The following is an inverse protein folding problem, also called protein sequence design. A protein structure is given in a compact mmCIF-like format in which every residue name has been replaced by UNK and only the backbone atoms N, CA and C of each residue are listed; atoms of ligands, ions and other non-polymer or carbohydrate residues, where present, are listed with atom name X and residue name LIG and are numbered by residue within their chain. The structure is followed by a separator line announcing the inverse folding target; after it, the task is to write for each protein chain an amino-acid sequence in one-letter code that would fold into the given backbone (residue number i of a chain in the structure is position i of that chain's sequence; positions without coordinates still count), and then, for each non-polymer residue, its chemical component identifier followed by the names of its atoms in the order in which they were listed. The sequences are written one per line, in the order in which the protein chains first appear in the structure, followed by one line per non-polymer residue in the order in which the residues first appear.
data_IF_197035473080
#
_entry.id   IF_197035473080
#
_cell.length_a   1.000
_cell.length_b   1.000
_cell.length_c   1.000
_cell.angle_alpha   90.00
_cell.angle_beta   90.00
_cell.angle_gamma   90.00
#
_symmetry.space_group_name_H-M   'P 1'
#
loop_
_entity.id
_entity.type
_entity.pdbx_description
1 polymer ?
#
# COMPACT_ATOMS: atom_id res chain seq x y z
N UNK A 1 45.58 -34.83 30.90
CA UNK A 1 45.63 -33.77 31.43
C UNK A 1 45.35 -32.66 30.71
N UNK A 2 46.09 -32.91 29.68
CA UNK A 2 46.06 -32.19 27.88
C UNK A 2 44.91 -32.05 27.28
N UNK A 3 44.15 -33.53 27.19
CA UNK A 3 43.34 -33.05 26.01
C UNK A 3 42.20 -32.65 27.22
N UNK A 4 41.98 -33.04 27.99
CA UNK A 4 40.71 -31.86 28.98
C UNK A 4 41.06 -30.48 29.47
N UNK A 5 41.67 -29.84 29.05
CA UNK A 5 42.37 -28.32 28.97
C UNK A 5 42.42 -27.93 26.99
N UNK A 6 42.22 -28.84 26.89
CA UNK A 6 41.76 -28.47 25.05
C UNK A 6 40.04 -27.92 25.08
N UNK A 7 39.65 -29.10 25.94
CA UNK A 7 37.76 -29.19 25.91
C UNK A 7 37.33 -27.83 26.55
N UNK A 8 38.13 -27.77 27.66
CA UNK A 8 37.27 -26.48 28.81
C UNK A 8 37.93 -25.54 27.50
N UNK A 9 38.56 -25.16 27.15
CA UNK A 9 39.21 -23.95 25.95
C UNK A 9 38.28 -23.77 25.30
N UNK A 10 37.67 -25.06 24.08
CA UNK A 10 36.80 -25.01 23.21
C UNK A 10 35.32 -24.61 23.73
N UNK A 11 34.60 -25.39 24.91
CA UNK A 11 33.82 -24.78 25.70
C UNK A 11 33.79 -23.75 26.17
N UNK A 12 34.47 -22.89 26.70
CA UNK A 12 35.00 -21.40 27.38
C UNK A 12 35.11 -20.82 26.39
N UNK A 13 35.48 -20.69 24.61
CA UNK A 13 35.40 -20.16 23.27
C UNK A 13 34.13 -20.32 22.80
N UNK A 14 33.65 -21.55 22.94
CA UNK A 14 32.02 -21.76 22.73
C UNK A 14 30.73 -21.18 23.34
N UNK A 15 31.00 -20.69 24.73
CA UNK A 15 30.37 -20.00 25.59
C UNK A 15 30.80 -18.23 25.29
N UNK A 16 31.67 -18.21 25.13
CA UNK A 16 32.19 -16.79 24.77
C UNK A 16 31.45 -16.23 23.49
N UNK A 17 31.50 -17.18 22.54
CA UNK A 17 30.98 -16.83 21.08
C UNK A 17 29.45 -16.76 21.12
N UNK A 18 28.86 -17.57 21.86
CA UNK A 18 27.24 -17.80 22.44
C UNK A 18 27.11 -16.36 23.44
N UNK A 19 28.17 -16.18 23.86
CA UNK A 19 27.54 -14.76 24.79
C UNK A 19 27.89 -13.42 23.95
N UNK A 20 28.90 -13.28 23.19
CA UNK A 20 29.08 -11.92 22.38
C UNK A 20 27.99 -12.20 21.10
N UNK A 21 27.15 -12.70 20.87
CA UNK A 21 25.91 -12.94 20.18
C UNK A 21 24.94 -12.03 20.71
N UNK A 22 24.96 -11.70 22.15
CA UNK A 22 24.58 -10.49 23.03
C UNK A 22 24.77 -9.18 22.46
N UNK A 23 25.40 -9.05 21.31
CA UNK A 23 25.73 -7.37 20.73
C UNK A 23 23.87 -6.92 20.67
N UNK A 24 23.75 -6.59 21.32
CA UNK A 24 22.53 -5.97 21.91
C UNK A 24 22.14 -5.28 20.59
N UNK A 25 21.25 -6.11 19.37
CA UNK A 25 20.76 -5.48 18.68
C UNK A 25 19.76 -4.33 18.44
N UNK A 26 19.48 -3.50 17.61
CA UNK A 26 18.33 -2.55 18.25
C UNK A 26 16.96 -3.50 17.62
N UNK A 27 16.39 -3.54 18.79
CA UNK A 27 15.42 -4.52 18.31
C UNK A 27 13.76 -3.23 17.56
N UNK A 28 13.77 -3.94 16.49
CA UNK A 28 12.50 -2.86 16.21
C UNK A 28 11.66 -4.25 15.86
N UNK A 29 10.15 -3.36 16.70
CA UNK A 29 8.80 -4.70 17.05
C UNK A 29 8.23 -3.94 15.51
N UNK A 30 7.68 -5.08 14.50
CA UNK A 30 6.57 -5.01 14.12
C UNK A 30 5.44 -5.10 14.05
N UNK A 31 4.32 -4.19 13.95
CA UNK A 31 2.79 -4.23 14.07
C UNK A 31 2.44 -3.43 12.56
N UNK A 32 1.37 -3.87 12.60
CA UNK A 32 0.70 -4.03 10.95
C UNK A 32 -0.35 -3.05 11.44
N UNK A 33 -0.41 -2.10 10.37
CA UNK A 33 -2.43 -1.56 10.66
C UNK A 33 -2.65 -0.92 9.04
N UNK A 34 -3.96 -0.33 8.71
CA UNK A 34 -4.41 0.33 7.69
C UNK A 34 -5.15 2.22 7.94
N UNK A 35 -4.40 2.61 7.51
CA UNK A 35 -5.04 4.23 7.50
C UNK A 35 -4.89 4.42 6.07
N UNK A 36 -6.33 5.09 5.44
CA UNK A 36 -6.04 5.70 4.13
C UNK A 36 -6.21 6.88 3.92
N UNK A 37 -5.53 7.85 3.09
CA UNK A 37 -6.42 9.19 2.82
C UNK A 37 -5.68 9.25 1.47
N UNK A 38 -6.94 10.25 1.06
CA UNK A 38 -6.84 10.83 0.08
C UNK A 38 -5.27 12.36 -0.06
N UNK A 39 -4.59 12.18 -0.87
CA UNK A 39 -4.03 13.49 -0.88
C UNK A 39 -4.90 14.61 -1.05
N UNK A 40 -4.84 15.31 -0.69
CA UNK A 40 -5.57 17.03 -0.35
C UNK A 40 -5.56 17.91 -2.04
N UNK A 41 -4.32 17.29 -2.79
CA UNK A 41 -4.12 17.92 -4.73
C UNK A 41 -4.61 17.32 -5.00
N UNK A 42 -5.15 15.91 -4.99
CA UNK A 42 -6.09 15.01 -6.22
C UNK A 42 -7.73 15.34 -6.36
N UNK A 43 -8.26 16.15 -5.31
CA UNK A 43 -9.63 16.34 -4.86
C UNK A 43 -10.06 17.55 -4.88
N UNK A 44 -10.37 18.53 -5.54
CA UNK A 44 -10.47 19.95 -5.16
C UNK A 44 -11.27 19.71 -4.10
N UNK A 45 -11.33 20.72 -2.88
CA UNK A 45 -12.14 21.27 -2.09
C UNK A 45 -14.00 21.14 -2.09
N UNK A 46 -13.65 21.06 -3.36
CA UNK A 46 -14.90 21.28 -3.53
C UNK A 46 -16.01 19.91 -4.08
N UNK A 47 -14.87 18.91 -4.29
CA UNK A 47 -15.43 17.39 -3.87
C UNK A 47 -15.85 16.78 -2.42
N UNK A 48 -17.24 16.29 -2.22
CA UNK A 48 -17.51 15.61 -0.79
C UNK A 48 -18.03 14.58 -0.76
N UNK A 49 -18.19 14.24 -2.16
CA UNK A 49 -18.48 12.36 -2.12
C UNK A 49 -18.56 11.96 -3.31
N UNK A 50 -18.51 10.90 -3.75
CA UNK A 50 -18.48 10.09 -4.53
C UNK A 50 -19.37 8.52 -4.55
N UNK A 51 -19.23 8.38 -5.98
CA UNK A 51 -20.19 6.85 -6.24
C UNK A 51 -19.31 5.95 -6.76
N UNK A 52 -19.36 4.42 -7.24
CA UNK A 52 -18.56 3.67 -7.84
C UNK A 52 -19.66 3.04 -8.97
N UNK A 53 -19.20 3.46 -9.86
CA UNK A 53 -19.84 2.05 -11.15
C UNK A 53 -19.30 1.36 -11.64
N UNK A 54 -19.89 -0.22 -12.11
CA UNK A 54 -18.83 -0.73 -12.65
C UNK A 54 -19.52 -0.97 -13.50
N UNK A 55 -18.86 -0.98 -15.35
CA UNK A 55 -19.05 -1.56 -16.60
C UNK A 55 -18.80 -3.12 -16.09
N UNK A 56 -19.08 -4.09 -17.03
CA UNK A 56 -18.58 -5.40 -17.61
C UNK A 56 -18.49 -5.55 -18.82
N UNK A 57 -17.21 -5.80 -19.36
CA UNK A 57 -17.18 -6.28 -21.02
C UNK A 57 -18.29 -5.79 -21.66
N UNK A 58 -18.70 -5.08 -22.53
CA UNK A 58 -19.99 -5.19 -23.66
C UNK A 58 -19.31 -6.33 -25.02
N UNK A 59 -18.03 -6.06 -25.32
CA UNK A 59 -17.74 -7.38 -26.12
C UNK A 59 -17.17 -8.05 -25.66
N UNK A 60 -17.52 -9.47 -26.68
CA UNK A 60 -17.41 -11.15 -26.39
C UNK A 60 -16.42 -11.22 -25.67
N UNK A 61 -16.22 -12.15 -24.84
CA UNK A 61 -14.83 -12.80 -24.26
C UNK A 61 -14.33 -13.56 -25.23
N UNK A 62 -12.65 -13.58 -25.41
CA UNK A 62 -11.98 -13.53 -26.78
C UNK A 62 -11.42 -14.84 -25.90
N UNK A 63 -11.50 -16.15 -26.96
CA UNK A 63 -10.55 -17.31 -26.20
C UNK A 63 -9.29 -17.84 -27.11
N UNK A 64 -7.97 -18.04 -26.69
CA UNK A 64 -7.15 -17.72 -27.26
C UNK A 64 -6.59 -19.48 -26.69
N UNK A 65 -6.19 -20.28 -28.00
CA UNK A 65 -5.88 -22.01 -27.63
C UNK A 65 -4.76 -21.72 -28.41
N UNK A 66 -3.63 -21.98 -27.64
CA UNK A 66 -2.04 -22.10 -28.33
C UNK A 66 -1.33 -20.97 -29.79
N UNK A 67 -2.42 -19.87 -29.35
CA UNK A 67 -2.11 -18.51 -29.90
C UNK A 67 -2.72 -18.69 -31.29
N UNK A 68 -4.07 -19.65 -31.27
CA UNK A 68 -5.14 -19.25 -32.54
C UNK A 68 -6.21 -18.81 -31.79
N UNK A 69 -6.68 -17.85 -32.12
CA UNK A 69 -7.92 -17.57 -32.00
C UNK A 69 -9.41 -18.51 -32.07
N UNK A 70 -10.17 -18.93 -31.25
CA UNK A 70 -11.08 -19.52 -31.37
C UNK A 70 -12.80 -18.94 -31.06
N UNK A 71 -13.49 -19.33 -31.76
CA UNK A 71 -14.61 -18.46 -31.56
C UNK A 71 -15.49 -18.00 -30.23
N UNK A 72 -15.23 -16.29 -30.56
CA UNK A 72 -15.87 -15.57 -29.49
C UNK A 72 -17.07 -16.09 -28.86
N UNK A 73 -17.01 -16.18 -27.27
CA UNK A 73 -18.00 -16.24 -26.27
C UNK A 73 -19.30 -15.41 -25.57
N UNK A 74 -20.09 -15.75 -25.56
CA UNK A 74 -21.17 -14.93 -25.03
C UNK A 74 -20.59 -14.06 -23.88
N UNK A 75 -21.01 -12.43 -23.49
CA UNK A 75 -20.34 -11.60 -23.03
C UNK A 75 -20.34 -11.66 -21.21
N UNK A 76 -19.64 -11.74 -20.61
CA UNK A 76 -19.94 -11.96 -18.86
C UNK A 76 -21.19 -10.64 -18.54
N UNK A 77 -22.16 -11.71 -18.37
CA UNK A 77 -23.60 -11.25 -17.37
C UNK A 77 -23.00 -10.74 -16.39
N UNK A 78 -23.62 -9.97 -15.39
CA UNK A 78 -24.10 -9.50 -13.95
C UNK A 78 -24.63 -10.98 -13.54
N UNK A 79 -23.50 -11.57 -13.15
CA UNK A 79 -24.46 -12.79 -12.18
C UNK A 79 -24.53 -12.97 -11.43
N UNK A 80 -25.27 -13.57 -10.05
CA UNK A 80 -25.51 -13.30 -8.94
C UNK A 80 -24.58 -13.59 -7.56
N UNK A 81 -23.41 -14.09 -8.55
CA UNK A 81 -21.60 -13.84 -7.25
C UNK A 81 -21.39 -12.74 -7.43
N UNK A 82 -21.26 -11.78 -8.72
CA UNK A 82 -21.21 -10.14 -9.11
C UNK A 82 -21.28 -9.32 -7.51
N UNK A 83 -20.94 -9.12 -6.09
CA UNK A 83 -21.43 -8.41 -5.39
C UNK A 83 -20.52 -7.33 -5.18
N UNK A 84 -20.99 -6.29 -6.06
CA UNK A 84 -20.83 -5.08 -6.02
C UNK A 84 -20.12 -4.29 -4.69
N UNK A 85 -21.14 -5.15 -3.33
CA UNK A 85 -20.77 -4.57 -1.93
C UNK A 85 -19.24 -4.95 -1.50
N UNK A 86 -18.78 -5.96 -2.24
CA UNK A 86 -17.08 -6.65 -1.87
C UNK A 86 -16.19 -5.66 -2.28
N UNK A 87 -16.62 -4.82 -3.66
CA UNK A 87 -15.60 -3.98 -4.24
C UNK A 87 -15.41 -2.40 -3.73
N UNK A 88 -16.75 -1.93 -2.77
CA UNK A 88 -17.09 -0.76 -2.28
C UNK A 88 -16.65 -1.34 -0.91
N UNK A 89 -16.53 -2.45 0.17
CA UNK A 89 -16.11 -2.27 1.41
C UNK A 89 -14.66 -2.31 1.06
N UNK A 90 -13.89 -2.81 -0.40
CA UNK A 90 -12.33 -2.59 -0.55
C UNK A 90 -12.32 -1.21 -0.56
N UNK A 91 -13.43 -0.17 -0.90
CA UNK A 91 -12.84 1.05 -1.63
C UNK A 91 -13.16 2.33 -0.38
N UNK A 92 -14.20 1.71 0.47
CA UNK A 92 -14.82 2.59 1.62
C UNK A 92 -13.64 3.06 2.53
N UNK A 93 -12.47 2.88 2.50
CA UNK A 93 -11.18 3.14 2.58
C UNK A 93 -10.83 4.70 1.76
N UNK A 94 -11.62 5.44 0.53
CA UNK A 94 -11.13 6.69 0.20
C UNK A 94 -11.74 7.84 1.58
N UNK A 95 -11.11 8.06 2.23
CA UNK A 95 -11.59 8.18 4.02
C UNK A 95 -11.66 10.38 3.74
N UNK A 96 -11.92 10.77 2.61
CA UNK A 96 -12.16 11.97 2.78
C UNK A 96 -13.72 12.41 2.05
N UNK A 97 -14.37 11.32 1.43
CA UNK A 97 -15.26 11.48 0.93
C UNK A 97 -16.63 10.57 1.28
N UNK A 98 -17.68 11.36 1.53
CA UNK A 98 -19.13 10.07 1.41
C UNK A 98 -19.46 9.07 0.21
N UNK A 99 -19.11 7.88 0.70
CA UNK A 99 -19.64 6.79 -0.14
C UNK A 99 -21.32 7.37 -0.78
N UNK A 100 -21.31 7.07 -1.66
CA UNK A 100 -23.02 7.47 -2.01
C UNK A 100 -23.47 6.16 -3.03
N UNK A 101 -24.63 5.33 -2.41
CA UNK A 101 -24.43 4.51 -3.69
C UNK A 101 -25.37 4.61 -5.24
N UNK A 102 -26.30 5.94 -4.29
CA UNK A 102 -26.59 6.28 -6.26
C UNK A 102 -25.63 7.41 -6.91
N UNK A 103 -25.62 6.94 -8.30
CA UNK A 103 -24.41 7.52 -9.02
C UNK A 103 -25.69 8.80 -9.39
N UNK A 104 -26.46 9.69 -8.94
CA UNK A 104 -27.21 10.47 -9.35
C UNK A 104 -26.08 11.97 -9.41
N UNK A 105 -26.34 12.86 -10.92
CA UNK A 105 -25.97 13.57 -10.64
C UNK A 105 -25.90 15.16 -9.77
N UNK A 106 -24.88 15.03 -8.81
CA UNK A 106 -24.97 16.15 -7.63
C UNK A 106 -23.42 16.77 -7.54
N UNK A 107 -23.42 18.40 -7.23
CA UNK A 107 -22.49 19.25 -7.30
C UNK A 107 -21.79 18.43 -6.24
N UNK A 108 -20.33 18.79 -6.34
CA UNK A 108 -19.41 18.33 -5.17
C UNK A 108 -19.22 16.64 -4.96
N UNK A 109 -19.67 16.21 -6.39
CA UNK A 109 -19.85 14.64 -6.15
C UNK A 109 -18.64 13.82 -7.80
N UNK A 110 -18.45 13.22 -7.64
CA UNK A 110 -17.43 12.25 -8.69
C UNK A 110 -17.85 10.92 -8.35
N UNK A 111 -17.66 10.05 -9.83
CA UNK A 111 -18.09 8.83 -10.23
C UNK A 111 -16.50 8.02 -10.61
N UNK A 112 -16.42 7.45 -9.68
CA UNK A 112 -15.48 6.10 -10.05
C UNK A 112 -16.03 4.98 -11.02
N UNK A 113 -15.93 5.57 -12.82
CA UNK A 113 -16.39 4.85 -13.70
C UNK A 113 -15.62 3.45 -13.96
N UNK A 114 -15.39 2.59 -13.48
CA UNK A 114 -14.70 1.41 -13.74
C UNK A 114 -15.48 0.59 -15.08
N UNK A 115 -14.37 0.11 -15.56
CA UNK A 115 -14.75 -0.75 -16.98
C UNK A 115 -13.98 -1.76 -17.12
N UNK A 116 -14.38 -3.21 -17.17
CA UNK A 116 -14.14 -4.33 -17.30
C UNK A 116 -14.12 -4.42 -18.69
N UNK A 117 -12.35 -4.42 -19.48
CA UNK A 117 -12.52 -4.64 -20.98
C UNK A 117 -11.90 -5.77 -21.65
N UNK A 118 -11.30 -6.46 -22.60
CA UNK A 118 -10.89 -7.31 -23.00
C UNK A 118 -10.66 -8.47 -22.76
N UNK A 119 -11.53 -8.92 -21.99
CA UNK A 119 -11.55 -10.27 -21.08
C UNK A 119 -11.22 -11.06 -22.02
N UNK A 120 -10.29 -11.87 -22.47
CA UNK A 120 -9.57 -13.36 -23.25
C UNK A 120 -9.11 -13.95 -21.89
N UNK A 121 -9.57 -15.15 -22.30
CA UNK A 121 -9.37 -16.24 -21.67
C UNK A 121 -8.19 -17.51 -22.62
N UNK A 122 -6.90 -17.47 -22.13
CA UNK A 122 -5.70 -18.09 -23.07
C UNK A 122 -5.93 -19.75 -22.69
N UNK A 123 -5.68 -20.80 -23.19
CA UNK A 123 -5.10 -21.95 -23.20
C UNK A 123 -4.18 -22.35 -23.54
N UNK A 124 -3.26 -22.80 -23.05
CA UNK A 124 -1.82 -23.21 -23.37
C UNK A 124 -1.62 -24.63 -23.66
N UNK A 125 -1.36 -25.53 -24.23
CA UNK A 125 -0.97 -27.02 -24.17
C UNK A 125 0.04 -27.13 -24.11
N UNK A 126 0.38 -28.17 -23.17
CA UNK A 126 1.58 -28.55 -22.75
C UNK A 126 1.96 -30.60 -22.98
N UNK A 127 2.71 -30.64 -23.09
CA UNK A 127 3.19 -31.65 -23.10
C UNK A 127 3.96 -32.37 -22.36
N UNK A 128 3.81 -33.91 -21.74
CA UNK A 128 4.41 -34.09 -20.81
C UNK A 128 5.26 -35.62 -21.24
N UNK A 129 6.72 -36.00 -21.01
CA UNK A 129 7.34 -36.91 -21.61
C UNK A 129 7.04 -38.29 -21.23
N UNK A 130 5.76 -38.24 -20.53
CA UNK A 130 5.32 -39.80 -19.76
C UNK A 130 3.99 -39.56 -20.13
N UNK A 131 3.75 -40.86 -20.61
CA UNK A 131 2.31 -41.66 -20.53
C UNK A 131 1.56 -41.69 -21.79
N UNK A 132 0.19 -42.67 -22.01
CA UNK A 132 -0.43 -42.70 -23.05
C UNK A 132 -1.40 -41.78 -23.51
N UNK A 133 -1.40 -40.32 -22.14
CA UNK A 133 -1.69 -39.14 -22.62
C UNK A 133 -1.05 -37.79 -22.32
N UNK A 134 -0.06 -37.60 -23.32
CA UNK A 134 1.00 -36.71 -22.27
C UNK A 134 0.44 -35.41 -22.88
N UNK A 135 -0.82 -35.09 -22.87
CA UNK A 135 -0.78 -33.50 -23.21
C UNK A 135 -2.05 -33.49 -22.59
N UNK A 136 -1.76 -32.39 -21.26
CA UNK A 136 -2.44 -31.40 -21.00
C UNK A 136 -2.40 -29.64 -21.19
N UNK A 137 -3.29 -29.02 -20.33
CA UNK A 137 -3.22 -27.71 -20.38
C UNK A 137 -3.20 -26.85 -19.07
N UNK A 138 -2.63 -25.29 -19.42
CA UNK A 138 -2.80 -24.57 -18.45
C UNK A 138 -3.87 -23.37 -18.92
N UNK A 139 -4.61 -22.71 -17.75
CA UNK A 139 -5.62 -21.75 -18.59
C UNK A 139 -5.40 -20.12 -17.69
N UNK A 140 -5.43 -19.42 -18.65
CA UNK A 140 -5.27 -17.94 -18.24
C UNK A 140 -5.89 -17.21 -18.55
N UNK A 141 -6.48 -15.94 -17.94
CA UNK A 141 -7.03 -15.09 -17.84
C UNK A 141 -6.83 -13.89 -18.11
N UNK A 142 -7.10 -13.08 -18.92
CA UNK A 142 -6.55 -11.54 -19.09
C UNK A 142 -7.66 -10.53 -19.38
N UNK A 143 -7.76 -9.31 -18.79
CA UNK A 143 -8.58 -8.55 -18.90
C UNK A 143 -8.05 -7.16 -18.89
N UNK A 144 -8.54 -6.08 -19.18
CA UNK A 144 -8.05 -4.30 -18.81
C UNK A 144 -9.09 -4.05 -17.84
N UNK A 145 -8.72 -3.51 -16.91
CA UNK A 145 -9.75 -2.33 -15.90
C UNK A 145 -9.36 -1.09 -15.82
N UNK A 146 -10.19 -0.62 -16.67
CA UNK A 146 -10.14 1.17 -17.45
C UNK A 146 -10.96 1.69 -16.21
N UNK A 147 -10.35 2.41 -15.26
CA UNK A 147 -10.63 2.94 -13.97
C UNK A 147 -10.68 4.15 -14.37
N UNK A 148 -12.17 5.04 -14.48
CA UNK A 148 -12.26 6.76 -14.89
C UNK A 148 -13.01 7.68 -13.45
N UNK A 149 -12.26 8.69 -13.24
CA UNK A 149 -12.90 9.71 -12.72
C UNK A 149 -13.87 10.53 -13.04
N UNK A 150 -14.45 10.89 -13.11
CA UNK A 150 -15.78 11.51 -13.54
C UNK A 150 -16.54 12.68 -12.71
N UNK A 151 -16.43 13.71 -13.28
CA UNK A 151 -17.38 14.83 -12.44
C UNK A 151 -19.19 14.68 -12.90
N UNK A 152 -19.51 14.42 -11.85
CA UNK A 152 -21.30 13.78 -11.77
C UNK A 152 -21.91 14.41 -12.23
N UNK A 153 -22.06 15.82 -12.07
CA UNK A 153 -22.97 16.77 -12.87
C UNK A 153 -22.52 16.69 -14.75
N UNK A 154 -21.31 17.13 -14.59
CA UNK A 154 -21.12 17.23 -16.53
C UNK A 154 -20.28 16.20 -16.78
N UNK A 155 -20.05 14.70 -16.34
CA UNK A 155 -19.92 13.35 -16.88
C UNK A 155 -18.18 13.92 -17.40
N UNK A 156 -17.77 14.69 -17.29
CA UNK A 156 -16.45 14.72 -17.92
C UNK A 156 -15.33 14.32 -17.03
N UNK A 157 -14.89 13.18 -17.30
CA UNK A 157 -13.60 12.34 -17.06
C UNK A 157 -12.67 13.11 -16.86
N UNK A 158 -12.04 13.22 -15.62
CA UNK A 158 -11.04 14.22 -15.27
C UNK A 158 -9.84 12.71 -15.36
N UNK A 159 -9.68 12.33 -14.54
CA UNK A 159 -8.55 11.30 -14.70
C UNK A 159 -9.13 9.72 -15.18
N UNK A 160 -8.21 9.01 -16.03
CA UNK A 160 -8.40 7.70 -16.38
C UNK A 160 -7.37 6.91 -16.15
N UNK A 161 -7.20 5.48 -16.21
CA UNK A 161 -6.09 4.80 -16.10
C UNK A 161 -6.72 3.41 -16.38
N UNK A 162 -5.85 2.74 -17.00
CA UNK A 162 -5.74 0.86 -17.14
C UNK A 162 -4.95 0.24 -17.10
N UNK A 163 -5.36 -0.95 -16.48
CA UNK A 163 -4.58 -2.09 -16.05
C UNK A 163 -4.78 -3.25 -16.32
N UNK A 164 -3.80 -3.60 -16.99
CA UNK A 164 -3.68 -4.99 -17.91
C UNK A 164 -3.36 -6.15 -16.31
N UNK A 165 -4.50 -6.56 -16.40
CA UNK A 165 -4.47 -7.88 -15.62
C UNK A 165 -4.78 -8.99 -16.79
N UNK A 166 -3.56 -10.12 -15.77
CA UNK A 166 -2.87 -11.75 -16.30
C UNK A 166 -2.79 -12.40 -15.23
N UNK A 167 -3.56 -13.35 -14.87
CA UNK A 167 -3.48 -14.52 -14.12
C UNK A 167 -3.51 -15.41 -14.40
N UNK A 168 -2.91 -16.35 -14.29
CA UNK A 168 -2.83 -17.76 -14.20
C UNK A 168 -3.73 -18.66 -13.52
N UNK A 169 -4.62 -19.30 -13.57
CA UNK A 169 -5.50 -20.44 -12.99
C UNK A 169 -4.79 -21.39 -12.77
N UNK A 170 -4.17 -21.69 -11.58
CA UNK A 170 -3.49 -23.46 -11.27
C UNK A 170 -4.76 -24.19 -11.64
N UNK A 171 -5.26 -24.73 -12.52
CA UNK A 171 -6.31 -26.28 -13.05
C UNK A 171 -7.59 -26.04 -12.96
N UNK A 172 -8.57 -25.97 -13.66
CA UNK A 172 -9.69 -26.14 -13.87
C UNK A 172 -9.73 -27.07 -13.31
N UNK A 173 -10.60 -27.00 -12.10
CA UNK A 173 -11.03 -28.11 -11.12
C UNK A 173 -9.85 -28.64 -10.41
N UNK A 174 -9.71 -28.22 -8.86
CA UNK A 174 -9.65 -28.28 -7.75
C UNK A 174 -10.41 -30.29 -7.61
N UNK A 175 -10.68 -30.63 -8.54
CA UNK A 175 -11.04 -31.63 -8.10
C UNK A 175 -10.02 -32.70 -7.59
N UNK A 176 -9.73 -33.28 -6.31
CA UNK A 176 -8.20 -34.02 -5.86
C UNK A 176 -8.81 -35.46 -6.41
N UNK A 177 -7.95 -35.85 -6.97
CA UNK A 177 -8.60 -37.57 -6.51
C UNK A 177 -8.75 -38.07 -5.60
N UNK A 178 -9.22 -39.14 -4.81
CA UNK A 178 -9.39 -39.79 -3.73
C UNK A 178 -8.22 -39.39 -3.23
N UNK A 179 -7.05 -39.93 -3.70
CA UNK A 179 -5.81 -39.83 -3.11
C UNK A 179 -5.48 -38.33 -2.50
N UNK A 180 -5.79 -36.79 -3.09
CA UNK A 180 -5.59 -35.32 -2.80
C UNK A 180 -5.09 -35.05 -3.95
N UNK A 181 -4.65 -35.43 -4.70
CA UNK A 181 -3.49 -35.04 -5.79
C UNK A 181 -4.60 -34.45 -6.93
N UNK A 182 -4.08 -32.99 -7.74
CA UNK A 182 -4.68 -32.45 -8.52
C UNK A 182 -5.14 -33.41 -9.80
N UNK A 183 -6.53 -33.88 -10.00
CA UNK A 183 -7.07 -34.22 -11.09
C UNK A 183 -6.35 -33.20 -12.73
N UNK A 184 -5.73 -34.23 -13.10
CA UNK A 184 -4.74 -33.40 -14.23
C UNK A 184 -5.59 -33.86 -15.31
N UNK A 185 -6.71 -33.33 -16.02
CA UNK A 185 -6.99 -33.80 -17.69
C UNK A 185 -5.74 -34.16 -18.93
N UNK A 186 -5.56 -34.83 -18.52
CA UNK A 186 -4.62 -35.90 -19.54
C UNK A 186 -5.39 -35.67 -20.59
N UNK A 187 -4.78 -36.20 -22.12
CA UNK A 187 -5.77 -36.19 -23.01
C UNK A 187 -4.11 -37.00 -24.44
N UNK A 188 -5.06 -37.91 -24.95
CA UNK A 188 -3.84 -38.46 -26.06
C UNK A 188 -3.43 -38.01 -27.46
N UNK A 189 -4.22 -36.56 -27.97
CA UNK A 189 -3.65 -35.72 -28.63
C UNK A 189 -3.89 -34.10 -28.31
N UNK A 190 -3.15 -33.22 -29.43
CA UNK A 190 -3.10 -32.05 -29.19
C UNK A 190 -4.57 -31.96 -29.56
N UNK A 191 -5.16 -32.62 -30.50
CA UNK A 191 -6.49 -31.72 -31.03
C UNK A 191 -7.77 -32.20 -29.90
N UNK A 192 -7.53 -33.08 -28.84
CA UNK A 192 -8.60 -33.28 -28.38
C UNK A 192 -8.90 -32.87 -26.74
N UNK A 193 -7.52 -32.20 -26.68
CA UNK A 193 -6.82 -30.82 -25.31
C UNK A 193 -7.75 -29.50 -26.14
N UNK A 194 -7.47 -29.09 -27.23
CA UNK A 194 -8.11 -27.86 -27.86
C UNK A 194 -9.31 -27.92 -28.16
N UNK A 195 -9.69 -29.10 -28.60
CA UNK A 195 -11.50 -28.89 -28.12
C UNK A 195 -12.15 -29.37 -27.20
N UNK A 196 -11.55 -30.28 -26.06
CA UNK A 196 -11.68 -29.73 -24.71
C UNK A 196 -11.86 -28.29 -23.96
N UNK A 197 -10.94 -27.17 -24.01
CA UNK A 197 -10.82 -25.70 -24.43
C UNK A 197 -11.71 -25.25 -24.67
N UNK A 198 -11.64 -25.40 -25.90
CA UNK A 198 -13.05 -24.62 -26.85
C UNK A 198 -14.45 -24.46 -26.23
N UNK A 199 -14.20 -25.89 -25.65
CA UNK A 199 -16.06 -26.27 -25.31
C UNK A 199 -15.96 -25.49 -23.76
N UNK A 200 -14.97 -25.72 -22.41
CA UNK A 200 -15.24 -25.96 -21.34
C UNK A 200 -14.17 -24.80 -20.78
N UNK A 201 -13.38 -24.35 -21.61
CA UNK A 201 -12.47 -22.65 -21.01
C UNK A 201 -13.24 -21.74 -19.95
N UNK A 202 -14.76 -21.86 -20.41
CA UNK A 202 -15.30 -20.56 -19.49
C UNK A 202 -16.17 -21.51 -18.55
N UNK A 203 -16.19 -22.51 -18.37
CA UNK A 203 -17.44 -23.46 -17.25
C UNK A 203 -17.20 -22.75 -15.99
N UNK A 204 -18.04 -22.44 -14.83
CA UNK A 204 -17.97 -22.02 -13.72
C UNK A 204 -16.89 -21.74 -12.98
N UNK A 205 -16.16 -21.96 -12.51
CA UNK A 205 -15.06 -22.07 -12.00
C UNK A 205 -13.93 -21.05 -12.60
N UNK A 206 -14.02 -21.23 -13.98
CA UNK A 206 -13.16 -19.92 -14.00
C UNK A 206 -13.27 -18.95 -13.85
N UNK A 207 -14.91 -18.54 -14.58
CA UNK A 207 -15.74 -17.33 -14.11
C UNK A 207 -15.87 -16.73 -12.59
N UNK A 208 -16.23 -17.88 -12.16
CA UNK A 208 -16.19 -17.33 -10.43
C UNK A 208 -14.49 -16.62 -10.02
N UNK A 209 -13.51 -17.29 -9.89
CA UNK A 209 -12.57 -16.86 -10.14
C UNK A 209 -11.80 -15.60 -10.79
N UNK A 210 -12.78 -15.24 -12.24
CA UNK A 210 -12.26 -14.10 -12.58
C UNK A 210 -12.91 -13.13 -12.08
N UNK A 211 -14.08 -13.10 -11.65
CA UNK A 211 -14.89 -12.71 -11.08
C UNK A 211 -14.04 -11.82 -9.66
N UNK A 212 -13.58 -12.72 -8.88
CA UNK A 212 -12.90 -13.14 -7.49
C UNK A 212 -12.08 -11.94 -7.73
N UNK A 213 -10.78 -12.48 -9.16
CA UNK A 213 -9.71 -11.69 -9.50
C UNK A 213 -10.25 -10.04 -9.76
N UNK A 214 -11.13 -9.99 -10.47
CA UNK A 214 -11.88 -8.63 -10.87
C UNK A 214 -11.71 -8.02 -8.71
N UNK A 215 -12.65 -8.73 -8.87
CA UNK A 215 -13.02 -7.77 -6.97
C UNK A 215 -11.93 -7.57 -6.25
N UNK A 216 -10.78 -8.64 -6.34
CA UNK A 216 -9.69 -8.36 -5.69
C UNK A 216 -8.56 -7.88 -6.10
N UNK A 217 -8.82 -7.56 -7.63
CA UNK A 217 -7.91 -6.47 -8.39
C UNK A 217 -8.53 -4.81 -8.17
N UNK A 218 -9.68 -4.61 -8.02
CA UNK A 218 -10.03 -3.34 -8.66
C UNK A 218 -9.79 -2.44 -7.59
N UNK A 219 -9.87 -3.10 -6.11
CA UNK A 219 -10.16 -2.42 -4.84
C UNK A 219 -8.88 -1.70 -4.37
N UNK A 220 -7.55 -2.38 -4.45
CA UNK A 220 -5.85 -2.15 -4.21
C UNK A 220 -5.58 -1.34 -5.80
N UNK A 221 -5.90 -1.90 -6.34
CA UNK A 221 -5.63 -0.97 -7.70
C UNK A 221 -6.14 0.52 -7.94
N UNK A 222 -7.36 0.74 -7.68
CA UNK A 222 -8.15 2.15 -7.18
C UNK A 222 -7.45 2.53 -6.26
N UNK A 223 -7.46 2.04 -5.02
CA UNK A 223 -7.16 2.66 -3.95
C UNK A 223 -4.98 3.03 -4.27
N UNK A 224 -4.59 2.24 -5.26
CA UNK A 224 -3.06 2.60 -5.28
C UNK A 224 -2.74 4.03 -6.37
N UNK A 225 -3.74 3.93 -7.00
CA UNK A 225 -3.95 4.86 -8.22
C UNK A 225 -4.48 6.20 -7.23
N UNK A 226 -5.41 6.00 -6.81
CA UNK A 226 -5.82 7.08 -6.06
C UNK A 226 -4.92 7.75 -4.78
N UNK A 227 -3.46 6.98 -4.80
CA UNK A 227 -2.79 7.01 -3.42
C UNK A 227 -3.52 7.18 -2.05
N UNK A 228 -4.55 6.52 -2.07
CA UNK A 228 -5.62 6.08 -1.29
C UNK A 228 -4.77 5.15 -0.21
N UNK A 229 -3.81 5.57 0.28
CA UNK A 229 -2.57 4.75 0.66
C UNK A 229 -3.37 3.02 1.65
N UNK A 230 -3.18 1.78 0.64
CA UNK A 230 -3.08 0.70 1.41
C UNK A 230 -1.48 0.57 2.07
N UNK A 231 -1.02 0.96 3.26
CA UNK A 231 0.07 0.52 3.81
C UNK A 231 0.38 -0.42 4.33
N UNK A 232 1.46 -1.33 3.87
CA UNK A 232 1.82 -2.47 5.11
C UNK A 232 2.75 -1.36 5.94
N UNK A 233 1.90 -1.96 6.92
CA UNK A 233 2.60 -0.61 8.53
C UNK A 233 4.21 -1.43 8.67
N UNK A 234 5.79 -0.69 8.46
CA UNK A 234 6.89 -1.14 8.59
C UNK A 234 7.15 0.55 9.19
N UNK A 235 7.10 0.21 10.57
CA UNK A 235 7.90 1.53 11.16
C UNK A 235 9.36 1.67 11.50
N UNK A 236 10.08 2.51 11.19
CA UNK A 236 11.53 2.21 11.91
C UNK A 236 11.91 3.50 12.62
N UNK A 237 10.78 3.51 13.43
CA UNK A 237 11.23 3.94 15.06
C UNK A 237 12.72 3.56 15.88
N UNK A 238 13.41 4.72 15.87
CA UNK A 238 14.88 3.72 17.01
C UNK A 238 14.80 3.87 18.20
N UNK A 239 14.66 3.19 19.25
CA UNK A 239 14.56 2.82 20.43
C UNK A 239 16.08 3.07 20.72
N UNK A 240 16.54 3.90 21.91
CA UNK A 240 18.08 3.55 22.12
C UNK A 240 17.84 2.07 23.37
N UNK A 241 18.72 1.25 23.31
CA UNK A 241 19.11 0.41 23.97
C UNK A 241 19.74 0.68 25.32
N UNK A 242 19.66 0.51 26.74
CA UNK A 242 19.82 0.59 28.06
C UNK A 242 19.16 2.13 28.53
N UNK A 243 17.43 1.97 28.37
CA UNK A 243 16.97 3.01 28.80
C UNK A 243 17.39 3.92 30.08
N UNK A 244 17.89 2.87 31.80
CA UNK A 244 17.91 2.94 32.43
C UNK A 244 19.90 4.09 32.90
N UNK A 245 20.54 3.78 31.95
CA UNK A 245 21.73 5.02 31.74
C UNK A 245 21.77 6.51 31.20
N UNK A 246 21.31 6.76 30.74
CA UNK A 246 21.08 7.94 30.33
C UNK A 246 20.20 8.49 30.41
N UNK A 247 19.45 9.72 30.97
CA UNK A 247 18.37 10.81 31.10
C UNK A 247 17.35 10.97 29.52
N UNK A 248 18.48 11.47 29.00
CA UNK A 248 18.21 11.77 26.83
C UNK A 248 17.77 10.50 26.73
N UNK A 249 18.02 9.05 26.65
CA UNK A 249 17.48 8.12 26.27
C UNK A 249 16.11 7.22 26.89
N UNK A 250 15.82 7.86 28.14
CA UNK A 250 14.33 7.77 28.85
C UNK A 250 13.46 8.56 28.03
N UNK A 251 13.97 9.84 27.68
CA UNK A 251 13.30 10.61 27.25
C UNK A 251 12.56 10.67 25.60
N UNK A 252 13.51 10.10 24.67
CA UNK A 252 13.18 9.63 23.44
C UNK A 252 12.37 8.51 23.39
N UNK A 253 12.86 7.69 24.60
CA UNK A 253 11.54 6.29 24.68
C UNK A 253 10.34 6.27 24.84
N UNK A 254 10.12 7.16 26.31
CA UNK A 254 8.87 7.84 26.43
C UNK A 254 8.24 8.54 25.45
N UNK A 255 8.47 9.46 24.39
CA UNK A 255 7.95 10.10 23.62
C UNK A 255 7.41 8.47 22.34
N UNK A 256 8.46 7.67 21.94
CA UNK A 256 7.75 6.49 21.42
C UNK A 256 6.76 5.58 21.70
N UNK A 257 7.01 5.26 23.31
CA UNK A 257 5.88 4.48 24.12
C UNK A 257 4.72 5.37 24.02
N UNK A 258 4.97 6.61 24.16
CA UNK A 258 3.47 7.72 23.99
C UNK A 258 2.63 7.27 22.49
N UNK A 259 4.07 7.76 21.66
CA UNK A 259 3.47 6.76 19.87
C UNK A 259 2.80 5.67 19.53
N UNK A 260 3.54 4.80 20.48
CA UNK A 260 2.75 2.81 20.42
C UNK A 260 1.73 2.80 21.27
N UNK A 261 1.53 3.99 22.39
CA UNK A 261 0.47 3.59 23.26
C UNK A 261 -0.66 4.08 22.83
N UNK A 262 -0.68 5.45 21.79
CA UNK A 262 -1.99 6.02 21.16
C UNK A 262 -2.20 5.10 20.08
N UNK A 263 -1.48 4.40 19.61
CA UNK A 263 -1.95 3.48 18.37
C UNK A 263 -2.59 2.01 19.09
N UNK A 264 -2.45 1.95 20.18
CA UNK A 264 -3.18 0.91 20.92
C UNK A 264 -4.38 1.45 21.03
N UNK A 265 -4.73 2.49 21.91
CA UNK A 265 -5.77 3.02 22.63
C UNK A 265 -6.52 3.22 21.68
N UNK A 266 -6.83 3.59 20.38
CA UNK A 266 -7.15 4.70 20.28
C UNK A 266 -8.00 5.67 20.27
N UNK A 267 -7.02 6.37 21.58
CA UNK A 267 -7.44 7.10 22.08
C UNK A 267 -7.34 8.84 21.71
N UNK A 268 -8.36 9.38 22.21
CA UNK A 268 -7.97 11.36 21.95
C UNK A 268 -6.70 11.55 22.71
N UNK A 269 -6.58 12.11 21.46
CA UNK A 269 -4.89 12.72 21.99
C UNK A 269 -4.73 14.23 22.56
N UNK A 270 -4.99 14.19 23.83
CA UNK A 270 -3.93 15.89 23.73
C UNK A 270 -3.11 16.41 23.10
N UNK A 271 -3.34 16.56 22.17
CA UNK A 271 -2.23 16.92 20.98
C UNK A 271 -2.03 18.88 21.63
N UNK A 272 -0.55 18.96 21.85
CA UNK A 272 -0.28 20.66 22.05
C UNK A 272 -0.36 21.07 21.00
N UNK A 273 -1.59 21.84 20.88
CA UNK A 273 -1.57 22.96 19.82
C UNK A 273 -0.57 23.76 19.66
N UNK A 274 -0.56 24.58 20.82
CA UNK A 274 0.21 25.55 21.22
C UNK A 274 1.88 25.18 20.63
N UNK A 275 2.13 24.00 20.91
CA UNK A 275 3.61 23.69 20.27
C UNK A 275 3.82 24.01 18.30
N UNK A 276 2.60 23.28 17.98
CA UNK A 276 2.22 23.51 16.58
C UNK A 276 2.10 25.40 16.26
N UNK A 277 1.74 25.92 16.87
CA UNK A 277 1.48 26.95 16.98
C UNK A 277 2.36 27.77 16.71
N UNK A 278 3.21 27.88 17.56
CA UNK A 278 5.40 28.34 18.39
C UNK A 278 5.89 28.03 17.35
N UNK A 279 5.86 27.00 16.20
CA UNK A 279 6.20 26.52 15.55
C UNK A 279 5.83 26.62 14.52
N UNK A 280 4.78 27.57 13.90
CA UNK A 280 4.12 27.47 12.71
C UNK A 280 5.18 27.82 11.16
N UNK A 281 5.99 28.44 11.67
CA UNK A 281 7.53 28.43 10.42
C UNK A 281 7.82 27.01 9.98
N UNK A 282 8.16 26.29 10.84
CA UNK A 282 8.51 25.03 10.33
C UNK A 282 7.69 24.21 10.03
N UNK A 283 6.42 24.10 10.76
CA UNK A 283 5.76 23.96 10.23
C UNK A 283 4.46 24.04 9.16
N UNK A 284 4.76 24.89 8.84
CA UNK A 284 4.01 25.25 7.53
C UNK A 284 5.55 24.88 6.17
N UNK A 285 6.75 24.98 6.41
CA UNK A 285 7.59 24.79 5.42
C UNK A 285 7.95 23.01 4.98
N UNK A 286 7.35 22.24 6.28
CA UNK A 286 7.27 20.78 6.25
C UNK A 286 5.84 19.92 5.87
N UNK A 287 5.07 21.50 5.77
CA UNK A 287 3.38 21.06 5.65
C UNK A 287 2.66 20.00 6.81
N UNK A 288 2.74 20.26 7.76
CA UNK A 288 2.49 19.40 8.98
C UNK A 288 1.28 20.12 9.36
N UNK A 289 0.59 20.27 9.26
CA UNK A 289 -0.97 21.14 9.02
C UNK A 289 -1.84 20.41 8.06
N UNK A 290 -2.93 20.46 8.58
CA UNK A 290 -4.10 20.25 7.98
C UNK A 290 -4.78 21.37 7.10
N UNK A 291 -4.65 21.80 6.06
CA UNK A 291 -5.72 22.88 5.38
C UNK A 291 -6.83 23.04 5.43
N UNK A 292 -7.46 23.05 6.90
CA UNK A 292 -9.07 23.41 6.62
C UNK A 292 -9.57 22.35 7.15
N UNK A 293 -10.82 22.64 7.46
CA UNK A 293 -11.57 21.66 8.91
C UNK A 293 -12.79 20.88 7.76
N UNK A 294 -12.33 19.55 7.44
CA UNK A 294 -13.41 19.14 6.23
C UNK A 294 -14.32 18.37 6.86
N UNK A 295 -14.49 18.25 8.31
CA UNK A 295 -15.09 17.30 9.28
C UNK A 295 -16.57 17.15 8.70
N UNK A 296 -16.61 18.51 8.61
CA UNK A 296 -18.31 18.64 7.96
C UNK A 296 -18.83 17.94 6.91
N UNK A 297 -17.94 17.88 6.05
CA UNK A 297 -18.22 17.13 4.54
C UNK A 297 -18.73 16.14 4.73
N UNK A 298 -18.42 14.85 5.97
CA UNK A 298 -18.45 13.43 6.37
C UNK A 298 -20.42 13.41 7.02
N UNK A 299 -21.07 13.10 6.79
CA UNK A 299 -22.36 12.64 6.97
C UNK A 299 -22.02 11.36 7.96
N UNK A 300 -21.25 9.97 7.37
CA UNK A 300 -21.62 8.71 8.48
C UNK A 300 -20.21 9.12 9.50
N UNK A 301 -20.77 9.05 10.62
CA UNK A 301 -20.11 8.87 12.23
C UNK A 301 -18.72 7.97 11.73
N UNK A 302 -18.78 6.79 10.98
CA UNK A 302 -17.34 6.06 10.87
C UNK A 302 -16.50 7.26 9.91
N UNK A 303 -17.02 8.06 8.82
CA UNK A 303 -16.16 8.44 7.96
C UNK A 303 -15.45 9.79 8.94
N UNK A 304 -16.03 10.44 9.63
CA UNK A 304 -15.84 11.47 10.42
C UNK A 304 -14.96 11.18 11.47
N UNK A 305 -15.21 9.63 12.33
CA UNK A 305 -14.24 9.28 13.33
C UNK A 305 -12.68 8.92 12.41
N UNK A 306 -13.00 8.28 11.02
CA UNK A 306 -11.29 8.04 10.37
C UNK A 306 -10.41 9.43 9.96
N UNK A 307 -12.01 10.31 9.35
CA UNK A 307 -11.68 11.87 8.75
C UNK A 307 -10.55 12.58 10.51
N UNK A 308 -10.95 12.35 11.87
CA UNK A 308 -10.55 13.00 12.99
C UNK A 308 -9.48 12.13 13.11
N UNK A 309 -9.58 10.66 12.81
CA UNK A 309 -8.01 10.12 12.87
C UNK A 309 -6.83 10.42 12.38
N UNK A 310 -7.11 10.85 11.11
CA UNK A 310 -6.21 11.27 10.47
C UNK A 310 -5.19 12.70 10.77
N UNK A 311 -6.26 13.85 11.25
CA UNK A 311 -5.86 15.22 11.62
C UNK A 311 -5.39 14.57 12.78
N UNK A 312 -6.18 14.17 13.43
CA UNK A 312 -5.38 13.43 15.10
C UNK A 312 -3.76 12.81 14.84
N UNK A 313 -3.57 12.30 14.37
CA UNK A 313 -2.07 11.56 13.13
C UNK A 313 -1.27 12.39 12.95
N UNK A 314 -1.82 13.48 12.13
CA UNK A 314 -0.59 14.39 11.24
C UNK A 314 -0.15 15.67 12.65
N UNK A 315 -1.03 15.66 13.33
CA UNK A 315 -1.10 17.05 14.79
C UNK A 315 0.01 16.25 15.34
N UNK A 316 -0.03 15.08 15.41
CA UNK A 316 0.49 13.73 16.85
C UNK A 316 1.98 13.78 16.13
N UNK A 317 2.05 13.35 15.00
CA UNK A 317 3.53 13.22 14.26
C UNK A 317 4.12 14.46 13.95
N UNK A 318 3.38 15.59 13.63
CA UNK A 318 4.17 17.05 13.70
C UNK A 318 4.71 17.69 15.13
N UNK A 319 3.86 17.16 16.60
CA UNK A 319 4.25 17.69 17.61
C UNK A 319 6.02 16.40 17.53
N UNK A 320 5.54 15.41 17.68
CA UNK A 320 6.74 14.41 17.72
C UNK A 320 7.79 14.58 17.01
N UNK A 321 7.85 15.32 16.02
CA UNK A 321 8.71 15.79 14.71
C UNK A 321 9.44 17.10 16.06
N UNK A 322 8.90 17.98 16.01
CA UNK A 322 9.07 18.86 16.84
C UNK A 322 9.57 18.94 18.42
N UNK A 323 9.79 17.71 18.50
CA UNK A 323 9.92 17.51 19.92
C UNK A 323 11.56 16.86 19.76
N UNK A 324 11.78 15.38 18.82
CA UNK A 324 12.98 15.03 18.15
C UNK A 324 13.58 16.33 17.78
N UNK A 325 13.37 16.95 16.96
CA UNK A 325 14.14 18.22 16.92
C UNK A 325 14.69 18.66 17.73
N UNK A 326 13.79 19.56 19.18
CA UNK A 326 14.78 20.15 19.84
C UNK A 326 15.01 19.17 20.73
N UNK A 327 15.32 17.71 21.07
CA UNK A 327 15.87 16.85 21.85
C UNK A 327 17.23 16.99 20.96
N UNK A 328 17.48 16.84 19.42
CA UNK A 328 18.72 16.89 18.68
C UNK A 328 19.13 18.04 18.74
N UNK A 329 18.56 19.34 19.00
CA UNK A 329 19.54 20.48 19.36
C UNK A 329 19.86 20.66 20.81
N UNK A 330 19.73 20.25 22.05
CA UNK A 330 19.83 20.07 23.24
C UNK A 330 21.31 19.12 23.87
N UNK A 331 21.63 17.67 22.06
CA UNK A 331 22.28 16.98 22.65
C UNK A 331 23.87 17.47 21.79
N UNK A 332 24.76 17.18 23.27
CA UNK A 332 26.25 17.35 22.93
C UNK A 332 26.42 15.97 21.67
N UNK A 333 27.30 16.80 19.94
CA UNK A 333 27.47 15.27 18.81
C UNK A 333 28.87 14.80 19.25
N UNK A 334 29.53 15.44 20.02
CA UNK A 334 30.86 15.11 20.49
C UNK A 334 30.92 14.41 21.69
N UNK A 335 30.20 13.91 22.20
CA UNK A 335 29.87 12.94 23.29
C UNK A 335 29.33 12.10 22.94
N UNK A 336 29.60 10.63 22.86
CA UNK A 336 29.55 9.27 22.38
C UNK A 336 28.24 8.83 21.96
N UNK A 337 27.69 9.03 23.40
CA UNK A 337 26.26 8.79 23.62
C UNK A 337 25.21 9.63 23.12
N UNK A 338 25.51 11.12 23.34
CA UNK A 338 24.68 11.85 22.89
C UNK A 338 24.35 12.21 21.44
N UNK A 339 25.81 11.98 20.85
CA UNK A 339 25.65 11.77 19.14
C UNK A 339 24.66 10.66 19.28
N UNK A 340 25.02 8.81 19.46
CA UNK A 340 23.97 8.13 19.33
C UNK A 340 22.18 8.49 19.36
N UNK A 341 21.97 9.69 20.79
CA UNK A 341 20.49 9.77 20.76
C UNK A 341 20.20 10.90 19.75
N UNK A 342 21.15 11.89 19.02
CA UNK A 342 21.04 12.38 18.07
C UNK A 342 20.53 11.73 16.68
N UNK A 343 21.33 10.65 16.57
CA UNK A 343 20.89 9.87 15.49
C UNK A 343 19.79 8.91 15.55
N UNK A 344 19.35 8.97 16.73
CA UNK A 344 18.07 8.16 16.98
C UNK A 344 17.06 9.48 16.69
N UNK A 345 16.88 10.47 17.33
CA UNK A 345 16.35 11.64 17.24
C UNK A 345 16.20 12.02 14.79
N UNK A 346 17.27 12.29 14.70
CA UNK A 346 17.01 12.14 13.16
C UNK A 346 16.10 11.13 12.32
N UNK A 347 16.69 9.81 12.69
CA UNK A 347 15.92 8.64 11.86
C UNK A 347 14.50 8.50 12.22
N UNK A 348 14.38 9.31 13.36
CA UNK A 348 13.09 8.95 14.09
C UNK A 348 11.84 10.05 13.29
N UNK A 349 12.16 11.27 13.34
CA UNK A 349 12.09 12.64 12.17
C UNK A 349 12.29 11.92 10.73
N UNK A 350 13.16 11.25 10.44
CA UNK A 350 12.82 10.59 9.15
C UNK A 350 11.78 9.92 8.86
N UNK A 351 11.54 8.92 9.78
CA UNK A 351 10.97 7.95 9.77
C UNK A 351 9.18 8.90 9.69
N UNK A 352 9.17 9.82 10.77
CA UNK A 352 7.36 10.68 10.93
C UNK A 352 7.23 11.65 9.43
N UNK A 353 8.58 11.89 8.95
CA UNK A 353 8.00 12.45 7.72
C UNK A 353 7.83 11.52 6.86
N UNK A 354 8.69 10.54 6.66
CA UNK A 354 8.16 9.13 5.45
C UNK A 354 6.64 9.00 5.34
N UNK A 355 6.42 8.77 6.57
CA UNK A 355 5.03 8.26 7.12
C UNK A 355 3.58 9.31 6.77
N UNK A 356 4.23 10.67 7.05
CA UNK A 356 3.50 12.15 5.96
C UNK A 356 3.89 12.07 5.06
N UNK A 357 4.19 11.37 3.87
CA UNK A 357 4.74 11.33 2.12
C UNK A 357 5.46 12.67 2.39
N UNK A 358 6.19 13.22 3.04
CA UNK A 358 7.46 14.49 2.96
C UNK A 358 8.47 13.93 2.80
N UNK A 359 8.78 13.15 1.40
CA UNK A 359 9.95 12.51 1.26
C UNK A 359 11.32 13.27 1.34
N UNK A 360 11.01 14.60 0.74
CA UNK A 360 12.23 15.70 0.67
C UNK A 360 12.74 15.67 2.41
N UNK A 361 11.78 16.20 3.00
CA UNK A 361 12.38 16.04 4.34
C UNK A 361 13.03 14.95 4.75
N UNK A 362 11.98 13.90 4.86
CA UNK A 362 12.27 12.92 5.11
C UNK A 362 14.17 12.10 4.90
N UNK A 363 14.51 12.54 3.42
CA UNK A 363 16.06 12.01 3.00
C UNK A 363 16.55 13.54 3.47
N UNK A 364 16.49 14.73 3.78
CA UNK A 364 17.00 15.58 4.49
C UNK A 364 17.66 14.97 5.88
N UNK A 365 16.77 14.39 6.77
CA UNK A 365 17.21 13.92 7.86
C UNK A 365 17.64 12.57 7.94
N UNK A 366 17.40 11.72 6.95
CA UNK A 366 18.18 10.51 6.68
C UNK A 366 20.04 11.26 6.46
N UNK A 367 19.80 11.71 5.61
CA UNK A 367 21.33 12.92 5.20
C UNK A 367 21.99 13.26 6.37
N UNK A 368 21.06 13.91 7.52
CA UNK A 368 21.69 14.54 9.13
C UNK A 368 22.04 13.14 9.77
N UNK A 369 21.20 12.22 9.54
CA UNK A 369 21.56 10.47 10.53
C UNK A 369 22.98 10.02 9.65
N UNK A 370 23.38 10.07 8.52
CA UNK A 370 24.61 9.65 7.56
C UNK A 370 25.44 9.74 8.38
N UNK A 371 25.63 11.45 8.77
CA UNK A 371 26.91 12.18 9.23
C UNK A 371 26.95 11.58 10.28
N UNK A 372 26.21 11.37 11.04
CA UNK A 372 26.74 10.93 12.17
C UNK A 372 27.84 9.29 12.51
N UNK A 373 27.46 8.96 11.34
CA UNK A 373 28.12 7.52 10.91
C UNK A 373 27.49 6.74 11.79
N UNK A 374 26.56 6.38 12.41
CA UNK A 374 25.78 5.60 13.56
C UNK A 374 25.21 4.28 12.74
N UNK A 375 25.27 3.54 12.49
CA UNK A 375 24.16 1.95 11.91
C UNK A 375 23.58 2.61 10.81
N UNK A 376 25.18 2.32 10.09
CA UNK A 376 24.52 2.57 8.24
C UNK A 376 23.82 1.67 7.73
N UNK A 377 23.21 0.30 8.43
CA UNK A 377 22.57 -0.52 7.58
C UNK A 377 21.11 0.07 7.77
N UNK A 378 20.65 0.57 8.81
CA UNK A 378 19.79 1.50 9.22
C UNK A 378 19.14 2.17 8.79
N UNK A 379 20.12 3.05 8.19
CA UNK A 379 20.40 4.50 7.62
C UNK A 379 20.00 4.21 5.77
N UNK A 380 20.55 3.31 5.40
CA UNK A 380 20.41 2.51 4.11
C UNK A 380 18.96 2.15 3.91
N UNK A 381 18.48 1.27 5.08
CA UNK A 381 17.05 0.71 4.92
C UNK A 381 16.18 1.75 4.99
N UNK A 382 16.16 2.84 5.49
CA UNK A 382 15.31 3.82 5.49
C UNK A 382 15.24 4.71 4.22
N UNK A 383 16.87 4.58 3.76
CA UNK A 383 16.87 5.40 2.25
C UNK A 383 16.25 4.60 1.64
N UNK A 384 16.78 3.67 0.88
CA UNK A 384 15.90 2.62 -0.06
C UNK A 384 14.53 2.96 0.09
N UNK A 385 13.81 2.78 1.43
CA UNK A 385 11.96 2.56 1.77
C UNK A 385 12.17 4.07 0.84
N UNK A 386 12.60 4.96 1.56
CA UNK A 386 11.83 6.47 1.05
C UNK A 386 12.19 6.79 -0.48
N UNK A 387 13.65 6.49 -1.00
CA UNK A 387 13.57 6.51 -2.63
C UNK A 387 12.48 5.64 -3.67
N UNK A 388 12.24 4.71 -2.82
CA UNK A 388 11.35 3.80 -3.61
C UNK A 388 9.79 4.37 -3.70
N UNK A 389 9.23 4.62 -2.72
CA UNK A 389 8.24 5.24 -2.68
C UNK A 389 8.16 6.76 -2.95
N UNK A 390 9.16 7.28 -3.21
CA UNK A 390 9.30 8.73 -3.81
C UNK A 390 9.64 8.49 -5.66
N UNK A 391 10.19 7.30 -5.76
CA UNK A 391 10.14 6.95 -6.98
C UNK A 391 8.53 6.97 -7.55
N UNK A 392 7.51 5.80 -6.65
CA UNK A 392 6.22 5.51 -7.13
C UNK A 392 5.36 6.74 -7.07
N UNK A 393 5.80 7.85 -6.30
CA UNK A 393 5.30 8.89 -6.31
C UNK A 393 5.44 10.04 -7.24
N UNK A 394 6.76 9.63 -7.91
CA UNK A 394 7.06 10.85 -8.91
C UNK A 394 6.42 9.94 -10.28
N UNK A 395 5.71 8.94 -9.91
CA UNK A 395 5.38 8.21 -11.21
C UNK A 395 4.24 9.48 -11.98
N UNK A 396 3.49 9.94 -10.68
CA UNK A 396 2.32 11.20 -10.99
C UNK A 396 2.57 12.55 -10.68
N UNK A 397 3.85 12.33 -9.97
CA UNK A 397 4.10 14.40 -9.33
C UNK A 397 5.18 14.71 -10.06
N UNK A 398 5.70 15.74 -10.65
CA UNK A 398 6.59 16.71 -10.70
C UNK A 398 7.93 16.32 -9.07
N UNK A 399 8.90 16.96 -9.71
CA UNK A 399 9.85 16.87 -8.36
C UNK A 399 9.17 18.32 -7.64
N UNK A 400 8.08 19.03 -7.93
CA UNK A 400 8.08 20.08 -7.22
C UNK A 400 6.51 19.84 -6.12
N UNK A 401 6.53 18.53 -6.29
CA UNK A 401 5.46 17.91 -5.83
C UNK A 401 4.10 17.83 -6.74
N UNK A 402 4.02 18.50 -7.66
CA UNK A 402 2.47 18.95 -8.79
C UNK A 402 2.57 17.63 -9.68
N UNK A 403 1.13 17.86 -9.90
CA UNK A 403 0.48 16.36 -10.75
C UNK A 403 1.60 16.93 -12.36
N UNK A 404 2.49 15.74 -12.92
CA UNK A 404 2.79 15.75 -14.19
C UNK A 404 1.94 16.58 -15.00
N UNK A 405 2.51 17.32 -16.08
CA UNK A 405 1.58 17.51 -17.02
C UNK A 405 1.09 16.84 -17.91
N UNK A 406 1.95 15.35 -18.31
CA UNK A 406 1.58 14.68 -19.04
C UNK A 406 0.44 13.70 -18.77
N UNK A 407 0.11 14.06 -17.35
CA UNK A 407 -1.52 13.74 -16.96
C UNK A 407 -2.64 14.30 -17.80
N UNK A 408 -2.87 14.09 -18.86
CA UNK A 408 -4.28 14.23 -19.79
C UNK A 408 -4.18 15.95 -19.57
N UNK A 409 -4.36 16.68 -20.27
CA UNK A 409 -4.37 18.13 -20.10
C UNK A 409 -5.91 18.65 -20.17
N UNK A 410 -6.87 17.68 -20.39
CA UNK A 410 -8.28 17.87 -19.48
C UNK A 410 -8.36 18.07 -17.82
N UNK A 411 -7.07 17.54 -16.99
CA UNK A 411 -7.25 18.18 -16.08
C UNK A 411 -6.59 19.30 -15.29
N UNK A 412 -6.16 20.09 -16.19
CA UNK A 412 -5.54 21.50 -15.71
C UNK A 412 -6.93 22.34 -15.48
N UNK A 413 -7.70 22.63 -15.64
CA UNK A 413 -8.99 23.22 -15.69
C UNK A 413 -9.59 23.38 -14.25
N UNK A 414 -9.08 22.44 -13.74
CA UNK A 414 -9.99 22.23 -12.35
C UNK A 414 -9.19 21.93 -11.15
N UNK A 415 -7.74 22.68 -11.89
CA UNK A 415 -6.87 22.65 -10.73
C UNK A 415 -6.58 24.36 -10.32
N UNK A 416 -7.05 25.53 -10.77
CA UNK A 416 -7.12 26.69 -10.67
C UNK A 416 -7.59 27.17 -9.41
N UNK A 417 -6.48 27.29 -8.16
CA UNK A 417 -6.45 28.26 -7.12
C UNK A 417 -4.84 28.16 -6.69
#
# INVERSE_FOLDING_TARGET
MIVTMRVFKIVLFCFFVATNLNAQSYKSDYQTFYSFGFPEKYITNEYQSFCIKLDLSAQPTKVIIDGEAMQSRTRLEYNTFFQEDQLINGLSSLINLRYDKDCNKMDGKFIADIKIKDITYYGEIKQSSSGETPYYFEVFYGYNVVCQLKNSMTNQTFLEKTIVVKNSHSKPGADKNTDGTPRIYNFKTKAEVKSYLNKYIEENLIVNELIHSIQSTVAPALSSWLDVQYFPNTYFFSRMSKEDKHPFYKKINEEIDLFKNWKKANSEIQTNLLTLEENSEFVKNHNLQIKGDNVNAFVDSKAKERYNYVVASKNFLGNFILKMEAYSKEFDVNDKKQKEAVWACYMNIASSFLFLNDFKSSLEYVEKAKVLDISKSKVREIEEKNLSLQKDYLNFFDADGNLKKDLNNGYLKYFNI
#
